data_IF_146171838097
#
_entry.id   IF_146171838097
#
_cell.length_a   1.000
_cell.length_b   1.000
_cell.length_c   1.000
_cell.angle_alpha   90.00
_cell.angle_beta   90.00
_cell.angle_gamma   90.00
#
_symmetry.space_group_name_H-M   'P 1'
#
loop_
_entity.id
_entity.type
_entity.pdbx_description
1 polymer ?
#
# COMPACT_ATOMS: atom_id res chain seq x y z
N UNK A 1 65.17 11.11 -36.62
CA UNK A 1 64.21 11.55 -36.67
C UNK A 1 63.27 10.59 -36.72
N UNK A 2 62.47 10.41 -35.09
CA UNK A 2 61.60 9.52 -35.30
C UNK A 2 60.67 10.64 -34.45
N UNK A 3 59.62 10.26 -35.44
CA UNK A 3 57.96 10.67 -35.22
C UNK A 3 57.32 9.88 -33.92
N UNK A 4 56.81 10.44 -32.63
CA UNK A 4 56.11 9.91 -31.65
C UNK A 4 54.52 10.33 -32.26
N UNK A 5 53.72 9.22 -32.74
CA UNK A 5 51.94 9.72 -32.74
C UNK A 5 51.64 9.65 -31.26
N UNK A 6 50.81 10.18 -30.91
CA UNK A 6 50.13 10.24 -29.37
C UNK A 6 48.61 9.92 -30.43
N UNK A 7 47.85 9.23 -30.05
CA UNK A 7 46.84 8.89 -30.31
C UNK A 7 46.19 9.22 -28.69
N UNK A 8 45.46 10.44 -29.12
CA UNK A 8 43.83 11.06 -28.34
C UNK A 8 43.12 9.58 -28.15
N UNK A 9 42.78 9.34 -27.01
CA UNK A 9 41.62 8.71 -27.02
C UNK A 9 40.22 9.44 -26.06
N UNK A 10 39.30 9.64 -27.24
CA UNK A 10 38.08 10.21 -26.42
C UNK A 10 37.41 9.16 -26.03
N UNK A 11 37.55 9.42 -24.78
CA UNK A 11 36.10 8.61 -24.08
C UNK A 11 34.73 9.37 -24.10
N UNK A 12 34.13 8.31 -24.86
CA UNK A 12 32.80 8.60 -25.26
C UNK A 12 32.01 8.34 -23.70
N UNK A 13 31.43 9.18 -23.13
CA UNK A 13 31.00 9.41 -21.92
C UNK A 13 29.63 9.75 -22.50
N UNK A 14 28.75 8.49 -22.63
CA UNK A 14 27.13 8.03 -22.98
C UNK A 14 26.58 8.42 -21.76
N UNK A 15 25.31 9.43 -21.78
CA UNK A 15 24.77 9.16 -20.24
C UNK A 15 23.64 8.49 -19.97
N UNK A 16 24.11 7.64 -18.88
CA UNK A 16 23.50 6.58 -18.62
C UNK A 16 21.59 6.83 -18.14
N UNK A 17 21.33 8.00 -18.41
CA UNK A 17 19.92 8.65 -18.38
C UNK A 17 18.98 7.71 -19.79
N UNK A 18 19.57 7.66 -20.70
CA UNK A 18 18.77 6.81 -22.02
C UNK A 18 18.40 5.30 -21.62
N UNK A 19 18.96 4.51 -20.33
CA UNK A 19 18.74 3.54 -20.34
C UNK A 19 17.26 3.22 -19.75
N UNK A 20 16.81 4.09 -18.48
CA UNK A 20 15.56 4.13 -17.86
C UNK A 20 14.30 4.09 -18.42
N UNK A 21 14.31 5.42 -19.38
CA UNK A 21 13.29 5.81 -20.29
C UNK A 21 13.19 4.61 -21.74
N UNK A 22 14.04 4.02 -22.25
CA UNK A 22 13.64 3.20 -23.24
C UNK A 22 12.99 1.70 -22.29
N UNK A 23 13.41 1.60 -21.71
CA UNK A 23 12.81 0.45 -20.63
C UNK A 23 11.34 0.29 -20.49
N UNK A 24 11.04 2.12 -19.99
CA UNK A 24 9.40 2.36 -19.81
C UNK A 24 8.51 2.04 -20.96
N UNK A 25 9.53 2.85 -22.12
CA UNK A 25 8.50 2.79 -23.22
C UNK A 25 8.34 0.97 -23.99
N UNK A 26 9.47 0.49 -23.74
CA UNK A 26 9.15 -0.80 -23.90
C UNK A 26 7.93 -1.54 -23.07
N UNK A 27 7.76 -0.94 -21.77
CA UNK A 27 6.86 -2.12 -20.84
C UNK A 27 5.90 -1.11 -21.39
N UNK A 28 5.47 -0.28 -21.64
CA UNK A 28 4.41 0.75 -22.19
C UNK A 28 3.79 -0.16 -23.69
N UNK A 29 4.60 -0.23 -24.34
CA UNK A 29 4.32 -0.99 -25.86
C UNK A 29 3.77 -2.38 -25.82
N UNK A 30 4.56 -3.33 -24.70
CA UNK A 30 4.10 -4.27 -23.84
C UNK A 30 2.63 -4.85 -23.75
N UNK A 31 2.68 -3.60 -23.08
CA UNK A 31 1.06 -3.57 -21.90
C UNK A 31 -0.10 -3.20 -22.79
N UNK A 32 0.57 -3.24 -24.06
CA UNK A 32 -1.09 -2.41 -25.07
C UNK A 32 -1.70 -3.64 -25.10
N UNK A 33 -3.12 -2.87 -25.42
CA UNK A 33 -3.92 -4.22 -25.23
C UNK A 33 -4.43 -5.54 -24.20
N UNK A 34 -3.60 -5.31 -23.45
CA UNK A 34 -3.85 -6.12 -22.12
C UNK A 34 -5.27 -5.94 -21.21
N UNK A 35 -5.60 -6.86 -20.22
CA UNK A 35 -6.26 -6.83 -19.49
C UNK A 35 -6.02 -6.30 -18.29
N UNK A 36 -5.89 -5.72 -17.13
CA UNK A 36 -5.39 -5.15 -15.77
C UNK A 36 -6.48 -5.56 -14.50
N UNK A 37 -6.71 -6.28 -14.01
CA UNK A 37 -7.79 -6.38 -12.53
C UNK A 37 -7.12 -5.97 -11.71
N UNK A 38 -7.92 -4.72 -11.15
CA UNK A 38 -7.43 -3.81 -10.03
C UNK A 38 -8.20 -4.14 -8.78
N UNK A 39 -8.44 -4.29 -8.03
CA UNK A 39 -9.20 -4.67 -6.58
C UNK A 39 -9.27 -3.77 -5.77
N UNK A 40 -10.29 -2.75 -5.86
CA UNK A 40 -10.00 -1.49 -4.72
C UNK A 40 -11.47 -1.51 -3.92
N UNK A 41 -10.73 -0.32 -2.92
CA UNK A 41 -12.05 -0.51 -2.12
C UNK A 41 -12.85 0.38 -2.51
N UNK A 42 -14.51 -0.31 -2.64
CA UNK A 42 -15.29 0.77 -3.34
C UNK A 42 -16.46 1.04 -2.47
N UNK A 43 -16.13 1.80 -1.10
CA UNK A 43 -16.78 2.72 -0.26
C UNK A 43 -17.45 4.13 -0.58
N UNK A 44 -16.43 4.68 -1.41
CA UNK A 44 -16.35 5.92 -1.56
C UNK A 44 -16.88 6.32 -3.17
N UNK A 45 -17.95 7.37 -3.20
CA UNK A 45 -18.07 7.58 -4.65
C UNK A 45 -17.23 8.70 -5.13
N UNK A 46 -16.56 9.59 -4.71
CA UNK A 46 -15.82 10.04 -5.03
C UNK A 46 -14.34 9.48 -5.92
N UNK A 47 -14.21 8.55 -4.83
CA UNK A 47 -12.82 7.82 -5.16
C UNK A 47 -13.18 6.72 -6.31
N UNK A 48 -14.49 6.04 -6.04
CA UNK A 48 -15.14 5.38 -7.62
C UNK A 48 -14.95 6.26 -8.90
N UNK A 49 -15.57 7.17 -8.80
CA UNK A 49 -15.83 8.51 -10.21
C UNK A 49 -14.19 8.53 -10.89
N UNK A 50 -13.07 8.27 -9.68
CA UNK A 50 -11.51 9.00 -10.27
C UNK A 50 -11.29 7.47 -10.61
N UNK A 51 -11.72 6.39 -9.90
CA UNK A 51 -11.02 5.29 -10.92
C UNK A 51 -11.92 4.84 -12.15
N UNK A 52 -12.95 5.48 -12.57
CA UNK A 52 -13.43 5.26 -13.65
C UNK A 52 -12.73 6.20 -14.39
N UNK A 53 -12.65 7.10 -14.32
CA UNK A 53 -11.77 8.06 -14.82
C UNK A 53 -10.92 7.50 -15.10
N UNK A 54 -9.70 6.99 -13.99
CA UNK A 54 -8.56 6.75 -14.40
C UNK A 54 -8.35 5.62 -15.51
N UNK A 55 -9.13 4.44 -15.55
CA UNK A 55 -9.70 3.56 -16.64
C UNK A 55 -9.67 4.25 -18.11
N UNK A 56 -10.47 4.71 -17.91
CA UNK A 56 -10.44 5.31 -19.27
C UNK A 56 -9.71 6.19 -19.64
N UNK A 57 -8.84 6.95 -19.18
CA UNK A 57 -7.50 7.85 -19.69
C UNK A 57 -6.21 6.23 -19.90
N UNK A 58 -6.59 5.37 -19.00
CA UNK A 58 -5.49 4.21 -19.59
C UNK A 58 -5.68 3.80 -20.57
N UNK A 59 -7.42 3.58 -20.87
CA UNK A 59 -7.63 2.82 -22.02
C UNK A 59 -7.17 4.02 -22.93
N UNK A 60 -7.56 5.00 -23.62
CA UNK A 60 -6.93 6.05 -24.28
C UNK A 60 -5.38 5.97 -24.39
N UNK A 61 -4.99 6.32 -23.07
CA UNK A 61 -3.05 6.79 -23.91
C UNK A 61 -2.55 4.97 -23.75
N UNK A 62 -2.47 4.09 -23.13
CA UNK A 62 -1.86 3.04 -22.98
C UNK A 62 -2.52 1.90 -24.02
N UNK A 63 -4.04 2.15 -24.56
CA UNK A 63 -4.85 0.89 -25.17
C UNK A 63 -5.08 -0.29 -23.88
N UNK A 64 -4.67 -0.10 -22.65
CA UNK A 64 -5.31 -1.08 -21.31
C UNK A 64 -6.66 -1.57 -21.25
N UNK A 65 -7.36 -2.07 -21.02
CA UNK A 65 -8.58 -2.38 -20.47
C UNK A 65 -8.31 -2.70 -18.97
N UNK A 66 -8.01 -1.52 -18.17
CA UNK A 66 -7.98 -1.64 -16.88
C UNK A 66 -9.49 -1.66 -16.18
N UNK A 67 -9.80 -2.64 -15.42
CA UNK A 67 -11.29 -3.00 -14.62
C UNK A 67 -10.99 -3.40 -13.40
N UNK A 68 -11.44 -2.35 -12.85
CA UNK A 68 -11.85 -1.78 -11.26
C UNK A 68 -13.03 -3.00 -10.71
N UNK A 69 -12.78 -4.22 -9.90
CA UNK A 69 -13.36 -4.88 -9.23
C UNK A 69 -13.61 -4.20 -7.95
N UNK A 70 -14.81 -3.48 -7.59
CA UNK A 70 -14.85 -2.79 -6.25
C UNK A 70 -15.18 -3.99 -5.18
N UNK A 71 -14.01 -3.61 -3.93
CA UNK A 71 -14.18 -4.64 -2.63
C UNK A 71 -14.30 -3.79 -1.45
N UNK A 72 -15.30 -4.25 -0.96
CA UNK A 72 -15.28 -4.03 0.66
C UNK A 72 -14.07 -4.20 1.74
N UNK A 73 -13.30 -5.25 1.58
CA UNK A 73 -12.41 -5.29 2.31
C UNK A 73 -11.46 -6.06 1.76
N UNK A 74 -10.20 -5.74 1.77
CA UNK A 74 -8.68 -6.61 1.15
C UNK A 74 -8.68 -7.71 1.53
N UNK A 75 -9.24 -7.92 2.64
CA UNK A 75 -9.18 -9.63 3.66
C UNK A 75 -9.43 -10.66 2.34
N UNK A 76 -10.56 -10.36 1.77
CA UNK A 76 -11.38 -11.79 1.15
C UNK A 76 -10.56 -11.47 -0.32
N UNK A 77 -10.09 -10.54 -1.01
CA UNK A 77 -9.26 -10.43 -1.90
C UNK A 77 -7.72 -11.71 -1.40
N UNK A 78 -7.50 -11.16 -0.49
CA UNK A 78 -6.13 -11.93 0.20
C UNK A 78 -6.39 -13.41 0.40
N UNK A 79 -7.54 -13.85 0.92
CA UNK A 79 -8.23 -15.39 0.57
C UNK A 79 -8.01 -15.99 -0.14
N UNK A 80 -8.66 -14.89 -1.53
CA UNK A 80 -8.76 -15.91 -2.96
C UNK A 80 -7.09 -16.38 -3.37
N UNK A 81 -6.50 -14.88 -3.30
CA UNK A 81 -4.81 -15.37 -3.55
C UNK A 81 -4.16 -16.43 -2.90
N UNK A 82 -4.59 -16.50 -1.53
CA UNK A 82 -3.80 -17.43 -1.18
C UNK A 82 -4.08 -18.91 -1.66
N UNK A 83 -5.74 -19.00 -1.73
CA UNK A 83 -6.33 -20.16 -2.32
C UNK A 83 -6.13 -20.25 -3.70
N UNK A 84 -5.88 -19.64 -4.70
CA UNK A 84 -5.23 -19.78 -5.88
C UNK A 84 -3.54 -20.25 -5.88
N UNK A 85 -2.83 -19.47 -4.98
CA UNK A 85 -1.26 -20.11 -4.68
C UNK A 85 -1.19 -21.05 -4.38
N UNK A 86 -2.06 -22.30 -3.51
CA UNK A 86 -2.05 -23.27 -2.95
C UNK A 86 -2.66 -24.23 -4.34
N UNK A 87 -3.45 -24.21 -5.22
CA UNK A 87 -3.66 -24.69 -6.28
C UNK A 87 -2.98 -24.23 -7.44
N UNK A 88 -1.34 -23.93 -7.23
CA UNK A 88 -0.05 -23.58 -7.98
C UNK A 88 -0.64 -22.69 -9.28
N UNK A 89 -1.88 -21.71 -9.06
CA UNK A 89 -1.71 -20.91 -10.03
C UNK A 89 -0.52 -19.96 -9.92
N UNK A 90 0.27 -19.94 -10.81
CA UNK A 90 1.31 -18.88 -10.82
C UNK A 90 0.98 -17.92 -12.66
N UNK A 91 0.40 -18.35 -13.06
CA UNK A 91 -0.64 -17.33 -14.28
C UNK A 91 -2.13 -17.26 -14.17
N UNK A 92 -2.26 -16.51 -14.77
CA UNK A 92 -3.69 -16.38 -15.45
C UNK A 92 -4.46 -16.09 -13.36
N UNK A 93 -3.96 -15.03 -12.95
CA UNK A 93 -4.47 -15.19 -11.63
C UNK A 93 -5.62 -14.11 -11.89
N UNK A 94 -6.32 -13.84 -10.58
CA UNK A 94 -7.75 -13.14 -10.89
C UNK A 94 -7.77 -11.53 -10.00
N UNK A 95 -6.33 -11.37 -10.30
CA UNK A 95 -5.87 -10.09 -9.03
C UNK A 95 -4.57 -9.68 -9.64
N UNK A 96 -4.55 -8.62 -10.23
CA UNK A 96 -3.21 -8.20 -11.02
C UNK A 96 -2.84 -7.08 -9.89
N UNK A 97 -3.61 -6.02 -9.67
CA UNK A 97 -3.30 -4.89 -8.69
C UNK A 97 -4.06 -4.71 -7.65
N UNK A 98 -3.89 -4.83 -6.58
CA UNK A 98 -4.76 -5.20 -5.20
C UNK A 98 -4.46 -3.46 -3.79
N UNK A 99 -5.57 -2.91 -4.32
CA UNK A 99 -5.27 -1.39 -3.07
C UNK A 99 -5.48 -2.48 -1.37
N UNK A 100 -4.07 -2.59 -0.64
CA UNK A 100 -3.72 -2.57 0.56
C UNK A 100 -3.27 -1.95 1.45
N UNK A 101 -3.04 -2.71 2.52
CA UNK A 101 -1.97 -2.00 3.54
C UNK A 101 -2.31 -3.20 5.03
N UNK A 102 -1.46 -2.48 5.64
CA UNK A 102 -1.37 -3.28 7.03
C UNK A 102 -1.32 -5.05 7.16
N UNK A 103 -2.58 -5.13 7.84
CA UNK A 103 -2.19 -6.82 7.93
C UNK A 103 -1.89 -7.87 6.80
N UNK A 104 -3.12 -7.02 5.79
CA UNK A 104 -3.54 -7.61 4.72
C UNK A 104 -2.01 -7.42 3.57
N UNK A 105 -1.25 -6.17 3.93
CA UNK A 105 0.12 -6.32 3.22
C UNK A 105 1.02 -7.76 3.53
N UNK A 106 0.75 -7.54 5.15
CA UNK A 106 1.89 -8.29 5.70
C UNK A 106 1.80 -9.89 5.33
N UNK A 107 0.56 -10.19 5.59
CA UNK A 107 0.25 -11.71 4.88
C UNK A 107 0.12 -11.84 3.56
N UNK A 108 -0.09 -11.26 2.38
CA UNK A 108 0.54 -11.09 1.06
C UNK A 108 2.50 -11.46 1.24
N UNK A 109 2.77 -10.26 1.29
CA UNK A 109 4.39 -10.40 1.48
C UNK A 109 5.50 -11.85 2.22
N UNK A 110 4.57 -11.97 3.01
CA UNK A 110 4.53 -13.25 4.04
C UNK A 110 4.17 -14.71 3.32
N UNK A 111 3.48 -14.37 2.58
CA UNK A 111 3.30 -15.75 1.50
C UNK A 111 3.96 -15.34 0.56
N UNK A 112 4.97 -14.89 -0.05
CA UNK A 112 5.43 -14.52 -1.51
C UNK A 112 4.77 -14.02 -2.54
N UNK A 113 3.63 -13.40 -2.20
CA UNK A 113 2.49 -13.23 -3.22
C UNK A 113 2.40 -11.99 -4.09
N UNK A 114 3.54 -11.22 -3.58
CA UNK A 114 4.05 -9.58 -4.26
C UNK A 114 5.32 -10.17 -5.22
N UNK A 115 4.75 -9.18 -6.48
CA UNK A 115 6.00 -8.69 -6.82
C UNK A 115 6.48 -7.65 -6.01
N UNK A 116 8.19 -7.49 -5.88
CA UNK A 116 8.93 -6.42 -5.57
C UNK A 116 9.63 -5.85 -6.38
N UNK A 117 10.00 -4.49 -5.94
CA UNK A 117 11.42 -4.24 -6.92
C UNK A 117 10.42 -3.18 -7.60
N UNK A 118 9.26 -3.16 -7.87
CA UNK A 118 8.52 -2.57 -9.40
C UNK A 118 8.34 -0.96 -8.84
N UNK A 119 8.02 -1.04 -7.85
CA UNK A 119 7.69 0.64 -7.39
C UNK A 119 8.35 1.99 -7.73
N UNK A 120 9.53 1.94 -7.09
CA UNK A 120 10.49 2.92 -7.13
C UNK A 120 11.22 3.09 -8.28
N UNK A 121 11.05 2.01 -9.66
CA UNK A 121 11.75 2.03 -10.64
C UNK A 121 10.68 3.02 -11.77
N UNK A 122 9.35 3.14 -11.10
CA UNK A 122 8.49 3.71 -12.25
C UNK A 122 9.16 5.30 -12.09
N UNK A 123 8.46 5.84 -13.81
CA UNK A 123 9.25 7.22 -13.93
C UNK A 123 8.69 8.16 -12.70
N UNK A 124 7.40 8.11 -12.74
CA UNK A 124 6.71 8.75 -11.49
C UNK A 124 6.94 8.89 -10.18
N UNK A 125 7.58 7.77 -10.00
CA UNK A 125 8.10 7.56 -8.00
C UNK A 125 9.00 9.02 -7.81
N UNK A 126 9.30 9.65 -8.89
CA UNK A 126 10.02 11.27 -8.77
C UNK A 126 9.08 12.42 -8.18
N UNK A 127 7.76 11.64 -8.09
CA UNK A 127 6.91 12.91 -7.54
C UNK A 127 6.62 12.68 -6.35
N UNK A 128 7.50 10.88 -5.45
CA UNK A 128 6.59 10.49 -4.05
C UNK A 128 7.27 11.11 -3.03
N UNK A 129 6.54 12.04 -2.52
CA UNK A 129 7.12 12.61 -0.99
C UNK A 129 8.25 11.27 -0.13
N UNK A 130 8.97 11.42 -0.44
CA UNK A 130 10.11 10.09 0.15
C UNK A 130 10.38 10.54 1.61
N UNK A 131 10.02 11.98 2.31
CA UNK A 131 9.61 12.39 3.44
C UNK A 131 9.04 11.70 4.31
N UNK A 132 7.45 10.98 3.66
CA UNK A 132 6.42 9.80 4.03
C UNK A 132 7.25 8.77 4.37
N UNK A 133 6.92 7.92 5.53
CA UNK A 133 7.18 6.31 5.47
C UNK A 133 6.49 5.75 3.90
N UNK A 134 7.08 5.85 2.61
CA UNK A 134 6.57 5.23 2.10
C UNK A 134 7.19 3.99 1.12
N UNK A 135 7.90 3.46 2.15
CA UNK A 135 8.97 2.60 2.25
C UNK A 135 8.55 1.69 3.07
N UNK A 136 7.49 1.41 3.97
CA UNK A 136 7.03 0.75 5.22
C UNK A 136 5.53 0.75 4.87
N UNK A 137 4.94 -0.37 5.12
CA UNK A 137 3.91 -0.57 5.48
C UNK A 137 3.42 -1.00 7.18
N UNK A 138 2.89 -0.75 7.77
CA UNK A 138 2.80 -0.97 9.44
C UNK A 138 4.38 -1.35 9.85
N UNK A 139 5.27 -0.44 9.62
CA UNK A 139 6.24 -1.00 10.33
C UNK A 139 7.29 -2.19 9.34
N UNK A 140 6.64 -2.83 8.27
CA UNK A 140 7.48 -3.66 7.31
C UNK A 140 7.75 -3.02 5.95
N UNK A 141 9.29 -3.30 5.86
CA UNK A 141 9.33 -3.23 4.70
C UNK A 141 8.29 -3.26 3.20
N UNK A 142 8.37 -2.16 2.32
CA UNK A 142 7.65 -2.79 1.41
C UNK A 142 8.57 -3.70 0.11
N UNK A 143 9.78 -3.18 0.55
CA UNK A 143 10.98 -3.47 -0.56
C UNK A 143 10.46 -3.28 -2.60
N UNK A 144 9.50 -1.99 -2.16
CA UNK A 144 9.08 -1.75 -3.85
C UNK A 144 7.99 -2.52 -4.41
N UNK A 145 7.14 -3.20 -3.25
CA UNK A 145 5.93 -3.92 -3.87
C UNK A 145 4.47 -3.44 -3.71
N UNK A 146 4.95 -1.66 -3.54
CA UNK A 146 3.64 -1.15 -2.91
C UNK A 146 3.74 0.51 -4.04
N UNK A 147 3.19 0.71 -4.65
CA UNK A 147 3.35 1.99 -5.20
C UNK A 147 2.19 3.11 -4.00
N UNK A 148 2.70 4.19 -3.40
CA UNK A 148 1.74 5.19 -2.57
C UNK A 148 0.72 5.72 -3.47
N UNK A 149 -0.72 5.43 -2.67
CA UNK A 149 -1.86 5.60 -3.15
C UNK A 149 -1.75 6.80 -2.30
N UNK A 150 -2.26 7.58 -1.43
CA UNK A 150 -2.23 8.20 -0.68
C UNK A 150 -2.05 8.00 0.94
N UNK A 151 -2.32 9.16 2.02
CA UNK A 151 -2.66 8.97 3.63
C UNK A 151 -4.33 9.45 3.63
N UNK A 152 -3.71 8.08 5.11
CA UNK A 152 -5.25 8.68 6.00
C UNK A 152 -5.04 8.65 7.22
N UNK A 153 -5.40 9.45 8.16
CA UNK A 153 -5.06 9.23 9.76
C UNK A 153 -6.55 8.73 10.74
N UNK A 154 -6.61 7.67 11.60
CA UNK A 154 -7.45 7.30 12.03
C UNK A 154 -7.92 8.44 12.51
N UNK A 155 -9.27 8.48 13.11
CA UNK A 155 -10.13 9.55 13.79
C UNK A 155 -11.12 9.04 14.35
N UNK A 156 -11.72 9.73 15.31
CA UNK A 156 -12.93 9.58 15.61
C UNK A 156 -14.23 10.34 15.83
N UNK A 157 -15.43 9.86 15.73
CA UNK A 157 -16.56 10.96 15.07
C UNK A 157 -17.31 10.62 16.38
N UNK A 158 -17.96 12.02 17.16
CA UNK A 158 -19.08 11.82 18.22
C UNK A 158 -19.92 12.69 17.76
N UNK A 159 -21.08 12.29 18.30
CA UNK A 159 -22.31 12.89 17.71
C UNK A 159 -22.13 14.45 18.98
N UNK A 160 -22.53 15.55 18.35
CA UNK A 160 -21.81 16.84 19.29
C UNK A 160 -23.05 16.93 20.84
N UNK A 161 -24.58 16.94 20.08
CA UNK A 161 -25.39 16.56 21.19
C UNK A 161 -25.30 15.60 21.81
N UNK A 162 -25.10 14.77 21.79
CA UNK A 162 -24.47 13.40 23.04
C UNK A 162 -23.37 13.26 23.52
N UNK A 163 -22.53 14.12 22.66
CA UNK A 163 -20.95 13.87 23.52
C UNK A 163 -20.31 15.12 23.19
N UNK A 164 -21.01 16.05 24.12
CA UNK A 164 -20.55 17.76 23.66
C UNK A 164 -19.31 18.35 24.43
N UNK A 165 -18.39 17.50 25.05
CA UNK A 165 -16.83 17.34 25.46
C UNK A 165 -16.57 15.75 25.02
N UNK A 166 -16.01 15.61 24.07
CA UNK A 166 -15.57 13.82 23.74
C UNK A 166 -14.32 13.96 24.37
N UNK A 167 -14.08 12.22 24.73
CA UNK A 167 -12.45 12.75 24.81
C UNK A 167 -11.42 12.89 24.52
N UNK A 168 -10.40 13.20 24.74
CA UNK A 168 -9.21 13.56 24.28
C UNK A 168 -8.14 13.19 24.19
N UNK A 169 -8.15 11.71 24.94
CA UNK A 169 -6.79 11.08 25.37
C UNK A 169 -7.47 9.17 25.30
N UNK A 170 -6.71 8.71 25.22
CA UNK A 170 -6.61 7.20 24.81
C UNK A 170 -7.15 6.81 26.42
N UNK A 171 -6.44 7.33 27.51
CA UNK A 171 -7.23 6.59 28.75
C UNK A 171 -8.51 7.48 28.77
N UNK A 172 -8.80 8.46 28.85
CA UNK A 172 -10.12 9.54 28.48
C UNK A 172 -10.93 8.62 27.81
N UNK A 173 -10.88 7.92 26.45
CA UNK A 173 -11.66 7.40 25.99
C UNK A 173 -11.99 5.92 26.54
N UNK A 174 -11.28 5.30 27.33
CA UNK A 174 -11.61 3.87 27.88
C UNK A 174 -12.58 4.37 29.54
N UNK A 175 -12.11 5.47 29.89
CA UNK A 175 -13.16 6.07 30.75
C UNK A 175 -14.59 6.25 30.44
N UNK A 176 -14.76 6.51 29.35
CA UNK A 176 -15.80 7.31 28.79
C UNK A 176 -15.97 5.98 28.48
N UNK A 177 -15.78 5.08 28.04
CA UNK A 177 -16.40 3.46 27.27
C UNK A 177 -16.80 3.07 28.57
N UNK A 178 -15.91 2.90 29.28
CA UNK A 178 -16.77 2.18 30.79
C UNK A 178 -18.13 2.98 31.18
N UNK A 179 -17.72 4.11 31.38
CA UNK A 179 -19.14 4.83 31.43
C UNK A 179 -20.35 4.74 31.36
N UNK A 180 -20.06 4.58 29.25
CA UNK A 180 -21.38 4.34 28.20
C UNK A 180 -21.04 3.60 27.82
N UNK A 181 -21.33 2.02 27.97
CA UNK A 181 -21.41 0.84 27.79
C UNK A 181 -22.66 0.64 26.65
N UNK A 182 -22.18 0.61 25.69
CA UNK A 182 -22.94 0.08 24.37
C UNK A 182 -23.11 1.09 23.58
N UNK A 183 -22.45 2.44 23.82
CA UNK A 183 -22.56 3.92 22.59
C UNK A 183 -20.80 4.07 22.31
N UNK A 184 -20.17 3.59 22.52
CA UNK A 184 -18.58 3.57 21.59
C UNK A 184 -18.50 1.98 21.11
N UNK A 185 -18.29 1.98 19.89
CA UNK A 185 -18.07 0.95 19.34
C UNK A 185 -16.86 1.64 17.56
N UNK A 186 -16.31 0.28 17.34
CA UNK A 186 -15.37 0.05 16.34
C UNK A 186 -15.17 -1.17 15.74
N UNK A 187 -15.27 -1.31 13.95
CA UNK A 187 -15.23 -2.21 13.54
C UNK A 187 -14.38 -3.20 13.62
N UNK A 188 -14.82 -4.72 13.64
CA UNK A 188 -14.32 -5.53 14.47
C UNK A 188 -13.15 -6.08 13.70
N UNK A 189 -11.94 -6.54 14.00
CA UNK A 189 -10.91 -6.98 13.14
C UNK A 189 -11.33 -8.27 12.34
N UNK A 190 -11.18 -8.49 11.52
CA UNK A 190 -9.63 -8.35 10.46
C UNK A 190 -9.66 -7.08 9.54
N UNK A 191 -10.72 -6.02 10.04
CA UNK A 191 -10.96 -4.89 9.17
C UNK A 191 -9.99 -4.25 9.36
N UNK A 192 -9.37 -3.25 8.57
CA UNK A 192 -8.60 -2.30 8.76
C UNK A 192 -8.64 -1.14 9.83
N UNK A 193 -9.92 -0.97 9.63
CA UNK A 193 -9.88 0.50 10.51
C UNK A 193 -9.91 -0.11 12.32
N UNK A 194 -10.60 -1.41 12.31
CA UNK A 194 -10.86 -1.73 13.93
C UNK A 194 -9.06 -1.81 14.65
N UNK A 195 -8.49 -3.03 13.62
CA UNK A 195 -7.18 -3.49 13.45
C UNK A 195 -5.84 -2.34 14.28
N UNK A 196 -6.41 -0.85 13.25
CA UNK A 196 -5.55 0.34 13.44
C UNK A 196 -5.89 1.16 14.87
N UNK A 197 -7.14 1.01 15.36
CA UNK A 197 -7.73 1.54 16.42
C UNK A 197 -6.67 0.64 17.61
N UNK A 198 -7.13 -0.79 17.27
CA UNK A 198 -6.59 -1.66 19.00
C UNK A 198 -4.89 -1.44 18.93
N UNK A 199 -4.80 -1.13 17.48
CA UNK A 199 -2.65 -1.11 17.82
C UNK A 199 -2.23 0.36 17.97
N UNK A 200 -3.42 1.61 18.01
CA UNK A 200 -3.02 3.17 18.48
C UNK A 200 -3.38 2.79 19.71
N UNK A 201 -4.10 1.96 20.43
CA UNK A 201 -4.30 2.25 21.87
C UNK A 201 -3.32 1.25 22.12
N UNK A 202 -2.69 0.30 22.13
CA UNK A 202 -1.73 -0.55 22.28
C UNK A 202 -0.67 0.14 22.36
N UNK A 203 0.03 0.97 21.27
CA UNK A 203 0.52 2.01 21.59
C UNK A 203 0.95 3.17 22.12
N UNK A 204 -0.48 3.93 22.22
CA UNK A 204 -0.40 4.75 23.50
C UNK A 204 -0.95 4.26 25.07
N UNK A 205 -1.28 3.06 25.12
CA UNK A 205 -1.09 3.01 26.65
C UNK A 205 -0.27 2.00 27.48
N UNK A 206 0.50 1.51 26.56
CA UNK A 206 1.81 0.75 26.84
C UNK A 206 2.97 1.45 27.61
N UNK A 207 3.69 1.23 28.22
CA UNK A 207 4.89 1.73 28.95
C UNK A 207 6.17 2.03 27.87
N UNK A 208 6.22 0.76 27.33
CA UNK A 208 7.41 0.97 26.10
C UNK A 208 6.78 0.20 24.87
N UNK A 209 6.47 1.42 24.18
CA UNK A 209 5.64 1.39 22.90
C UNK A 209 7.60 1.10 21.76
N UNK A 210 8.52 1.37 22.25
CA UNK A 210 9.20 0.53 21.16
C UNK A 210 9.77 -0.68 21.13
N UNK A 211 9.20 -1.40 22.03
CA UNK A 211 8.64 -2.64 22.47
C UNK A 211 8.60 -3.31 21.24
N UNK A 212 7.02 -3.20 21.04
CA UNK A 212 5.98 -3.37 19.83
C UNK A 212 6.69 -2.85 18.46
N UNK A 213 7.92 -2.27 17.91
CA UNK A 213 8.36 -2.99 17.19
C UNK A 213 9.44 -4.38 16.55
N UNK A 214 9.55 -4.80 17.67
CA UNK A 214 10.03 -5.94 17.67
C UNK A 214 8.92 -7.32 17.43
N UNK A 215 9.44 -8.44 16.78
CA UNK A 215 8.53 -9.36 17.10
C UNK A 215 8.24 -10.00 18.13
N UNK A 216 6.60 -10.46 18.63
CA UNK A 216 6.99 -10.55 20.22
C UNK A 216 6.91 -11.76 20.58
N UNK A 217 7.65 -12.53 21.90
CA UNK A 217 8.31 -13.06 22.22
C UNK A 217 6.89 -13.56 23.47
N UNK A 218 7.86 -14.60 24.38
CA UNK A 218 7.00 -15.45 25.31
C UNK A 218 7.21 -14.45 26.43
N UNK A 219 7.83 -12.99 26.83
CA UNK A 219 7.23 -12.42 27.48
C UNK A 219 6.23 -10.91 27.24
N UNK A 220 6.40 -10.85 25.95
CA UNK A 220 5.20 -10.08 25.64
C UNK A 220 4.17 -10.49 25.24
N UNK A 221 3.34 -11.28 26.45
CA UNK A 221 2.24 -11.74 26.96
C UNK A 221 2.15 -11.61 28.01
N UNK A 222 2.99 -11.59 28.81
CA UNK A 222 2.99 -11.67 30.38
C UNK A 222 2.94 -10.04 30.91
#
# INVERSE_FOLDING_TARGET
MRYCLLWLAVLLWAPLAAHADDSWQQIARQARGQTVWFNAWGGDPAVNRYLDWVSAEVKRDYAIDLRIVHIADAADTVKRLQTEARAERKHHGSVDLLWVNGENFRTLKTAGLLQTGWAETLPNWRYVDTRQPVREDFSLPTEGAESPWGSAQLTFIARRTQTPTPPDSPEALLTFAAAHRGEVTYPRPPDFTGTAFLEQLLINLTERPEALRQPPDAKSYA
#
